data_IF_213904361360
#
_entry.id   IF_213904361360
#
_cell.length_a   1.000
_cell.length_b   1.000
_cell.length_c   1.000
_cell.angle_alpha   90.00
_cell.angle_beta   90.00
_cell.angle_gamma   90.00
#
_symmetry.space_group_name_H-M   'P 1'
#
loop_
_entity.id
_entity.type
_entity.pdbx_description
1 polymer ?
#
# COMPACT_ATOMS: atom_id res chain seq x y z
N UNK A 1 6.01 56.12 -54.23
CA UNK A 1 6.64 56.06 -53.16
C UNK A 1 6.50 55.97 -51.66
N UNK A 2 7.23 55.13 -50.93
CA UNK A 2 7.53 55.20 -49.67
C UNK A 2 5.75 54.40 -48.88
N UNK A 3 6.19 53.15 -48.54
CA UNK A 3 5.97 52.53 -47.34
C UNK A 3 5.80 53.20 -46.42
N UNK A 4 4.59 52.66 -45.03
CA UNK A 4 4.94 51.56 -43.87
C UNK A 4 3.61 51.08 -43.85
N UNK A 5 3.74 50.13 -43.42
CA UNK A 5 3.71 49.59 -41.68
C UNK A 5 2.76 49.80 -40.97
N UNK A 6 1.40 49.66 -40.23
CA UNK A 6 1.15 48.14 -39.80
C UNK A 6 0.38 47.57 -38.94
N UNK A 7 -0.04 46.56 -38.79
CA UNK A 7 -0.82 45.94 -37.30
C UNK A 7 -2.35 46.16 -37.17
N UNK A 8 -2.71 45.13 -36.57
CA UNK A 8 -4.02 44.35 -36.59
C UNK A 8 -4.65 44.97 -35.54
N UNK A 9 -5.66 45.47 -35.25
CA UNK A 9 -6.92 45.26 -34.41
C UNK A 9 -8.37 44.95 -35.09
N UNK A 10 -8.99 44.03 -34.72
CA UNK A 10 -10.30 43.60 -35.16
C UNK A 10 -11.02 43.08 -33.61
N UNK A 11 -12.00 44.02 -33.77
CA UNK A 11 -12.70 44.05 -32.83
C UNK A 11 -13.80 43.03 -33.03
N UNK A 12 -14.53 42.04 -32.09
CA UNK A 12 -15.81 41.60 -31.71
C UNK A 12 -16.74 41.34 -33.16
N UNK A 13 -17.29 39.79 -33.09
CA UNK A 13 -18.67 39.74 -33.12
C UNK A 13 -18.90 38.47 -31.99
N UNK A 14 -19.96 39.18 -31.07
CA UNK A 14 -21.02 38.27 -30.36
C UNK A 14 -22.10 37.95 -31.54
N UNK A 15 -22.42 36.94 -31.40
CA UNK A 15 -24.14 36.96 -32.06
C UNK A 15 -24.50 35.50 -31.28
N UNK A 16 -25.39 36.04 -30.41
CA UNK A 16 -26.33 35.32 -29.57
C UNK A 16 -27.22 34.68 -30.92
N UNK A 17 -27.81 33.42 -31.03
CA UNK A 17 -28.78 33.36 -31.95
C UNK A 17 -29.52 32.01 -30.86
N UNK A 18 -30.47 32.57 -29.74
CA UNK A 18 -31.09 31.39 -29.83
C UNK A 18 -32.08 30.43 -30.63
N UNK A 19 -31.98 29.25 -30.37
CA UNK A 19 -32.99 28.44 -31.17
C UNK A 19 -33.23 27.37 -30.24
N UNK A 20 -34.70 26.74 -29.96
CA UNK A 20 -34.91 26.19 -29.68
C UNK A 20 -34.95 24.61 -30.39
N UNK A 21 -34.84 23.63 -29.74
CA UNK A 21 -35.11 21.50 -30.58
C UNK A 21 -34.26 21.08 -29.39
N UNK A 22 -35.65 20.14 -29.12
CA UNK A 22 -35.05 19.50 -27.88
C UNK A 22 -34.29 18.23 -28.11
N UNK A 23 -34.28 17.25 -27.20
CA UNK A 23 -33.32 16.21 -26.93
C UNK A 23 -32.35 15.67 -26.55
N UNK A 24 -32.26 14.83 -25.72
CA UNK A 24 -31.56 13.83 -25.04
C UNK A 24 -30.34 14.93 -23.90
N UNK A 25 -30.93 14.85 -22.45
CA UNK A 25 -29.82 14.95 -21.29
C UNK A 25 -28.62 13.84 -21.70
N UNK A 26 -27.94 14.34 -21.91
CA UNK A 26 -26.31 14.21 -21.89
C UNK A 26 -26.40 14.29 -20.64
N UNK A 27 -25.41 13.61 -19.75
CA UNK A 27 -24.43 14.32 -18.31
C UNK A 27 -23.28 14.41 -18.54
N UNK A 28 -23.05 16.24 -18.33
CA UNK A 28 -21.83 16.71 -18.37
C UNK A 28 -21.22 16.15 -17.70
N UNK A 29 -19.76 15.48 -17.68
CA UNK A 29 -18.54 15.55 -16.80
C UNK A 29 -18.75 16.83 -16.42
N UNK A 30 -18.20 16.91 -15.01
CA UNK A 30 -17.75 17.62 -14.05
C UNK A 30 -16.48 18.21 -14.82
N UNK A 31 -16.85 19.82 -14.93
CA UNK A 31 -15.14 19.84 -15.50
C UNK A 31 -13.89 20.44 -14.30
N UNK A 32 -13.03 19.47 -14.53
CA UNK A 32 -11.66 19.30 -14.20
C UNK A 32 -12.01 20.37 -13.33
N UNK A 33 -11.68 20.02 -11.73
CA UNK A 33 -11.14 21.18 -10.82
C UNK A 33 -9.60 21.98 -10.91
N UNK A 34 -9.71 23.19 -10.62
CA UNK A 34 -8.40 23.65 -10.74
C UNK A 34 -7.37 23.26 -10.38
N UNK A 35 -6.12 22.74 -11.24
CA UNK A 35 -4.95 22.08 -10.79
C UNK A 35 -4.74 23.10 -9.21
N UNK A 36 -4.62 22.45 -7.86
CA UNK A 36 -3.45 22.64 -7.77
C UNK A 36 -2.14 22.56 -7.63
N UNK A 37 -1.64 23.99 -7.82
CA UNK A 37 -0.56 24.63 -7.89
C UNK A 37 0.71 23.63 -7.30
N UNK A 38 1.46 22.34 -8.21
CA UNK A 38 2.22 21.55 -7.49
C UNK A 38 3.67 22.06 -6.96
N UNK A 39 3.78 22.27 -6.13
CA UNK A 39 4.93 23.07 -4.93
C UNK A 39 5.77 21.67 -4.83
N UNK A 40 6.53 21.86 -5.70
CA UNK A 40 8.19 20.63 -5.36
C UNK A 40 8.98 20.70 -3.57
N UNK A 41 8.76 19.58 -2.85
CA UNK A 41 9.57 19.96 -1.74
C UNK A 41 11.03 19.62 -1.78
N UNK A 42 11.93 19.70 -1.11
CA UNK A 42 13.69 19.72 -1.46
C UNK A 42 13.72 18.26 -0.76
N UNK A 43 12.81 17.75 -0.25
CA UNK A 43 12.19 16.64 0.64
C UNK A 43 12.96 15.14 0.06
N UNK A 44 13.40 14.55 0.73
CA UNK A 44 13.71 12.97 0.56
C UNK A 44 13.03 12.12 1.34
N UNK A 45 12.90 11.21 0.78
CA UNK A 45 11.31 10.17 1.28
C UNK A 45 11.83 9.14 1.15
N UNK A 46 12.22 8.06 2.17
CA UNK A 46 12.31 6.73 2.33
C UNK A 46 11.03 5.90 2.06
N UNK A 47 11.19 4.92 1.23
CA UNK A 47 10.05 4.01 1.16
C UNK A 47 10.40 2.10 1.18
N UNK A 48 10.14 1.01 1.85
CA UNK A 48 10.31 0.23 1.45
C UNK A 48 9.79 -0.18 0.23
N UNK A 49 10.72 -1.00 -0.59
CA UNK A 49 10.29 -1.51 -2.15
C UNK A 49 9.10 -1.75 -2.05
N UNK A 50 8.02 -0.97 -3.22
CA UNK A 50 6.76 -1.64 -3.68
C UNK A 50 7.20 -2.70 -4.65
N UNK A 51 6.06 -3.22 -5.31
CA UNK A 51 6.53 -4.32 -6.28
C UNK A 51 6.06 -3.74 -7.04
N UNK A 52 6.70 -3.46 -8.33
CA UNK A 52 6.54 -3.10 -9.82
C UNK A 52 5.73 -1.27 -10.04
N UNK A 53 6.23 -0.84 -8.87
CA UNK A 53 6.71 0.83 -8.92
C UNK A 53 7.43 1.62 -8.81
N UNK A 54 7.81 2.42 -9.65
CA UNK A 54 9.56 3.30 -9.84
C UNK A 54 9.21 4.70 -9.14
N UNK A 55 10.11 5.50 -9.27
CA UNK A 55 9.80 6.73 -8.31
C UNK A 55 8.74 7.63 -8.97
N UNK A 56 9.02 7.57 -10.16
CA UNK A 56 7.46 8.88 -10.74
C UNK A 56 6.59 8.34 -10.51
N UNK A 57 5.88 6.93 -10.95
CA UNK A 57 5.09 6.43 -10.32
C UNK A 57 4.07 6.46 -9.29
N UNK A 58 5.73 6.04 -7.84
CA UNK A 58 5.30 6.11 -6.59
C UNK A 58 4.95 8.17 -6.03
N UNK A 59 5.93 8.52 -6.88
CA UNK A 59 4.85 10.21 -6.64
C UNK A 59 3.46 10.45 -7.07
N UNK A 60 3.32 10.05 -8.61
CA UNK A 60 2.18 9.92 -8.88
C UNK A 60 1.12 9.48 -8.05
N UNK A 61 0.93 8.29 -7.67
CA UNK A 61 0.37 7.53 -6.48
C UNK A 61 -0.11 8.51 -5.59
N UNK A 62 1.52 8.76 -5.25
CA UNK A 62 1.32 10.09 -3.45
C UNK A 62 0.46 11.20 -4.01
N UNK A 63 0.22 11.73 -4.58
CA UNK A 63 -0.30 12.67 -5.42
C UNK A 63 -1.82 12.09 -5.79
N UNK A 64 -2.10 11.33 -6.19
CA UNK A 64 -3.53 10.56 -5.90
C UNK A 64 -4.29 10.79 -5.40
N UNK A 65 -3.05 10.05 -3.93
CA UNK A 65 -3.69 9.67 -2.51
C UNK A 65 -3.93 10.83 -1.83
N UNK A 66 -3.09 12.23 -1.87
CA UNK A 66 -3.69 13.13 -1.30
C UNK A 66 -4.59 13.60 -1.41
N UNK A 67 -5.24 13.66 -2.85
CA UNK A 67 -6.40 14.27 -3.21
C UNK A 67 -7.53 13.49 -2.63
N UNK A 68 -7.18 12.06 -2.36
CA UNK A 68 -8.13 10.92 -1.42
C UNK A 68 -8.15 11.76 -0.18
N UNK A 69 -7.41 11.69 0.42
CA UNK A 69 -7.48 11.81 1.80
C UNK A 69 -7.66 13.51 2.44
N UNK A 70 -7.90 14.12 1.14
CA UNK A 70 -8.85 15.59 1.49
C UNK A 70 -7.28 16.25 1.76
N UNK A 71 -6.05 15.85 1.62
CA UNK A 71 -4.82 17.17 1.47
C UNK A 71 -4.66 18.11 0.05
N UNK A 72 -5.22 19.43 -0.03
CA UNK A 72 -5.86 20.12 -0.56
C UNK A 72 -4.53 20.85 -0.70
N UNK A 73 -3.12 20.39 -0.51
CA UNK A 73 -2.19 20.87 -0.74
C UNK A 73 -0.76 20.14 -0.45
N UNK A 74 -0.75 19.07 -1.80
CA UNK A 74 0.22 18.14 -2.42
C UNK A 74 1.57 18.78 -2.21
N UNK A 75 2.31 18.45 -1.72
CA UNK A 75 4.51 18.57 -2.15
C UNK A 75 4.74 17.68 -2.28
N UNK A 76 4.89 17.32 -3.74
CA UNK A 76 5.82 16.46 -4.43
C UNK A 76 7.64 15.96 -3.64
N UNK A 77 7.96 14.99 -2.98
CA UNK A 77 9.31 14.89 -2.93
C UNK A 77 10.60 15.25 -3.70
N UNK A 78 11.01 15.55 -3.38
CA UNK A 78 12.30 15.91 -5.01
C UNK A 78 13.05 14.68 -4.94
N UNK A 79 12.72 13.75 -4.13
CA UNK A 79 13.20 12.35 -4.16
C UNK A 79 12.93 11.43 -3.39
N UNK A 80 12.05 9.85 -3.93
CA UNK A 80 11.85 8.60 -3.23
C UNK A 80 13.20 7.88 -3.60
N UNK A 81 13.35 7.33 -1.82
CA UNK A 81 14.63 6.12 -1.72
C UNK A 81 14.14 5.20 -1.73
N UNK A 82 13.78 4.26 -2.87
CA UNK A 82 13.34 2.88 -1.95
C UNK A 82 14.66 1.82 -1.78
N UNK A 83 14.23 1.19 -0.14
CA UNK A 83 14.74 0.23 0.61
C UNK A 83 14.34 -1.27 0.54
N UNK A 84 15.45 -2.12 0.44
CA UNK A 84 14.93 -3.70 0.13
C UNK A 84 14.36 -3.99 1.35
N UNK A 85 14.81 -3.07 2.86
CA UNK A 85 14.45 -3.89 3.98
C UNK A 85 13.88 -3.05 4.90
N UNK A 86 13.41 -2.96 6.06
CA UNK A 86 13.15 -1.95 7.08
C UNK A 86 13.90 -1.26 7.87
N UNK A 87 15.13 -2.33 7.98
CA UNK A 87 16.36 -2.02 8.95
C UNK A 87 17.17 -1.18 8.35
N UNK A 88 17.62 -1.16 7.03
CA UNK A 88 18.29 0.16 5.83
C UNK A 88 17.30 1.23 5.95
N UNK A 89 16.44 1.43 5.96
CA UNK A 89 15.41 2.88 6.03
C UNK A 89 15.36 3.29 7.25
N UNK A 90 15.29 2.33 8.15
CA UNK A 90 15.35 3.35 9.72
C UNK A 90 16.71 3.59 10.12
N UNK A 91 17.93 2.94 9.66
CA UNK A 91 19.47 3.63 9.48
C UNK A 91 19.61 4.65 8.75
N UNK A 92 18.70 4.63 7.93
CA UNK A 92 18.88 6.02 6.49
C UNK A 92 18.58 7.45 7.25
N UNK A 93 17.29 6.71 7.95
CA UNK A 93 16.69 8.48 8.54
C UNK A 93 17.79 8.79 9.94
N UNK A 94 17.99 8.06 10.87
CA UNK A 94 19.12 8.30 11.22
C UNK A 94 20.26 8.80 11.26
N UNK A 95 20.73 8.20 9.91
CA UNK A 95 21.64 9.00 9.49
C UNK A 95 21.80 10.19 8.92
N UNK A 96 20.22 10.66 8.43
CA UNK A 96 19.73 11.82 7.59
C UNK A 96 20.18 11.87 5.91
N UNK A 97 20.14 10.25 5.71
CA UNK A 97 19.89 10.10 4.17
C UNK A 97 18.71 10.38 3.58
N UNK A 98 17.73 10.51 4.35
CA UNK A 98 16.11 11.07 3.99
C UNK A 98 15.87 11.37 5.03
N UNK A 99 14.89 12.26 5.14
CA UNK A 99 14.50 13.72 5.92
C UNK A 99 13.19 12.52 6.46
N UNK A 100 12.24 11.57 6.09
CA UNK A 100 11.61 10.90 6.94
C UNK A 100 11.11 10.22 6.17
N UNK A 101 10.58 8.48 6.66
CA UNK A 101 9.90 7.84 5.28
C UNK A 101 8.61 7.39 5.80
N UNK A 102 8.01 7.16 4.18
CA UNK A 102 6.49 6.46 4.54
C UNK A 102 6.45 4.77 5.10
N UNK A 103 5.28 5.03 6.04
CA UNK A 103 5.12 3.68 6.38
C UNK A 103 3.44 3.87 6.74
N UNK A 104 2.66 2.08 6.32
CA UNK A 104 1.31 1.98 6.89
C UNK A 104 1.97 2.64 8.41
N UNK A 105 0.45 2.86 9.29
CA UNK A 105 0.24 3.17 10.51
C UNK A 105 0.60 2.76 11.51
N UNK A 106 -0.01 1.17 11.31
CA UNK A 106 0.77 0.47 12.55
C UNK A 106 2.12 -0.48 12.73
N UNK A 107 2.33 0.32 11.51
CA UNK A 107 4.52 -0.42 11.17
C UNK A 107 4.87 1.22 11.75
N UNK A 108 4.71 2.06 11.60
CA UNK A 108 4.93 3.43 12.00
C UNK A 108 4.72 3.94 13.14
N UNK A 109 3.94 3.73 14.09
CA UNK A 109 3.88 3.12 14.91
C UNK A 109 4.40 2.46 16.16
N UNK A 110 4.30 1.22 15.68
CA UNK A 110 5.06 0.37 16.61
C UNK A 110 6.68 0.68 16.06
N UNK A 111 7.09 1.11 15.31
CA UNK A 111 8.75 1.55 15.17
C UNK A 111 8.97 2.90 16.39
N UNK A 112 7.67 3.81 16.28
CA UNK A 112 8.00 5.22 17.11
C UNK A 112 8.00 4.70 18.00
N UNK A 113 7.39 3.75 18.83
CA UNK A 113 7.03 3.45 20.34
C UNK A 113 8.19 2.50 20.81
N UNK A 114 8.99 1.97 20.31
CA UNK A 114 10.24 1.81 20.18
C UNK A 114 11.90 2.76 19.96
N UNK A 115 11.49 3.78 19.89
CA UNK A 115 12.50 4.52 19.39
C UNK A 115 12.02 6.36 19.19
N UNK A 116 12.51 6.79 20.38
CA UNK A 116 12.65 7.94 21.20
C UNK A 116 13.34 8.97 20.34
N UNK A 117 14.27 8.37 19.34
CA UNK A 117 14.36 9.92 18.34
C UNK A 117 13.24 9.94 17.22
N UNK A 118 12.47 8.96 16.90
CA UNK A 118 11.23 9.12 16.18
C UNK A 118 10.15 10.24 16.17
N UNK A 119 9.00 10.46 15.74
CA UNK A 119 7.77 10.74 15.68
C UNK A 119 6.64 10.51 14.72
N UNK A 120 5.76 10.28 14.54
CA UNK A 120 5.13 9.94 13.52
C UNK A 120 4.54 11.63 12.68
N UNK A 121 4.74 11.71 11.46
CA UNK A 121 3.45 12.98 10.51
C UNK A 121 2.15 11.90 10.11
N UNK A 122 1.44 12.72 10.16
CA UNK A 122 0.22 12.69 9.32
C UNK A 122 -0.45 11.43 9.94
N UNK A 123 -0.78 10.88 11.18
CA UNK A 123 -1.44 9.79 11.43
C UNK A 123 -2.70 9.70 11.60
N UNK A 124 -3.43 10.83 11.59
CA UNK A 124 -5.25 11.34 11.32
C UNK A 124 -5.60 10.42 9.93
N UNK A 125 -4.65 10.27 8.85
CA UNK A 125 -5.18 9.67 7.78
C UNK A 125 -6.40 8.72 7.62
N UNK A 126 -7.31 8.18 7.39
CA UNK A 126 -8.53 7.17 7.19
C UNK A 126 -7.48 6.09 6.64
N UNK A 127 -7.91 5.03 7.07
CA UNK A 127 -7.86 3.44 6.31
C UNK A 127 -8.05 3.75 5.01
N UNK A 128 -7.09 3.43 4.00
CA UNK A 128 -6.62 3.42 2.50
C UNK A 128 -5.83 2.33 2.04
N UNK A 129 -4.59 1.80 2.54
CA UNK A 129 -4.15 1.00 2.94
C UNK A 129 -4.48 -0.70 2.73
N UNK A 130 -4.77 -1.39 2.16
CA UNK A 130 -5.39 -2.93 1.83
C UNK A 130 -4.42 -3.62 1.76
N UNK A 131 -4.23 -4.90 2.52
CA UNK A 131 -3.20 -5.81 3.06
C UNK A 131 -3.97 -7.72 1.94
N UNK A 132 -3.53 -7.63 1.08
CA UNK A 132 -3.83 -8.84 0.26
C UNK A 132 -2.61 -9.85 -0.25
N UNK A 133 -3.17 -10.86 -0.25
CA UNK A 133 -2.45 -11.75 -1.14
C UNK A 133 -2.24 -12.06 -2.27
N UNK A 134 -1.03 -12.62 -2.63
CA UNK A 134 -1.10 -12.68 -4.25
C UNK A 134 -0.92 -13.79 -4.65
N UNK A 135 -1.14 -14.25 -5.83
CA UNK A 135 -0.45 -15.44 -6.13
C UNK A 135 -0.58 -15.26 -8.10
N UNK A 136 0.36 -16.39 -8.92
CA UNK A 136 0.22 -16.36 -10.07
C UNK A 136 -1.27 -16.34 -10.92
N UNK A 137 -1.61 -15.66 -11.55
CA UNK A 137 -2.91 -15.61 -12.34
C UNK A 137 -3.55 -17.44 -12.25
N UNK A 138 -2.51 -18.13 -12.75
CA UNK A 138 -2.86 -19.68 -12.84
C UNK A 138 -3.45 -20.29 -12.01
N UNK A 139 -3.15 -19.61 -10.47
CA UNK A 139 -3.57 -19.98 -8.99
C UNK A 139 -4.67 -19.11 -9.17
N UNK A 140 -5.61 -18.53 -9.10
CA UNK A 140 -7.36 -17.85 -9.37
C UNK A 140 -7.97 -18.76 -8.53
N UNK A 141 -8.22 -19.56 -8.85
CA UNK A 141 -9.05 -20.75 -7.79
C UNK A 141 -8.88 -20.76 -6.42
N UNK A 142 -7.29 -21.00 -6.11
CA UNK A 142 -7.07 -20.89 -4.91
C UNK A 142 -7.10 -19.39 -4.58
N UNK A 143 -6.96 -18.30 -4.79
CA UNK A 143 -7.17 -16.99 -4.36
C UNK A 143 -8.81 -16.76 -3.67
N UNK A 144 -9.76 -17.72 -4.35
CA UNK A 144 -11.15 -17.74 -4.30
C UNK A 144 -11.31 -18.36 -3.19
N UNK A 145 -10.45 -19.62 -2.88
CA UNK A 145 -10.64 -19.95 -1.89
C UNK A 145 -10.04 -19.60 -0.57
N UNK A 146 -9.01 -18.73 -0.32
CA UNK A 146 -8.23 -17.50 0.19
C UNK A 146 -9.22 -16.39 0.53
N UNK A 147 -10.36 -16.10 -0.49
CA UNK A 147 -11.41 -15.11 -0.33
C UNK A 147 -12.10 -15.23 0.80
N UNK A 148 -13.29 -16.28 0.27
CA UNK A 148 -13.77 -17.26 0.67
C UNK A 148 -13.42 -17.00 2.68
N UNK A 149 -12.50 -17.50 2.63
CA UNK A 149 -11.76 -17.80 3.77
C UNK A 149 -11.74 -16.76 4.93
N UNK A 150 -11.46 -15.42 3.85
CA UNK A 150 -10.77 -14.73 4.83
C UNK A 150 -12.29 -13.77 5.28
N UNK A 151 -13.12 -13.92 3.98
CA UNK A 151 -14.53 -13.42 4.57
C UNK A 151 -15.03 -14.18 5.50
N UNK A 152 -14.93 -15.48 5.67
CA UNK A 152 -15.62 -16.32 6.87
C UNK A 152 -14.76 -15.45 7.75
N UNK A 153 -13.61 -15.22 7.97
CA UNK A 153 -13.05 -14.31 9.55
C UNK A 153 -13.23 -13.28 9.53
N UNK A 154 -13.90 -12.53 8.71
CA UNK A 154 -14.21 -10.80 9.61
C UNK A 154 -15.43 -11.36 9.87
N UNK A 155 -16.50 -12.63 8.94
CA UNK A 155 -17.61 -12.44 9.59
C UNK A 155 -18.37 -13.43 10.95
N UNK A 156 -17.19 -14.01 11.33
CA UNK A 156 -17.23 -14.37 12.61
C UNK A 156 -15.82 -13.59 13.63
N UNK A 157 -15.53 -12.88 13.04
CA UNK A 157 -14.94 -11.89 14.02
C UNK A 157 -13.48 -12.65 14.63
N UNK A 158 -12.88 -13.56 13.94
CA UNK A 158 -11.19 -14.12 13.98
C UNK A 158 -10.46 -13.11 13.32
N UNK A 159 -11.03 -11.91 12.56
CA UNK A 159 -9.40 -11.22 11.81
C UNK A 159 -9.33 -10.33 12.42
N UNK A 160 -10.50 -9.54 13.66
CA UNK A 160 -10.62 -8.32 14.44
C UNK A 160 -9.63 -9.05 15.26
N UNK A 161 -10.17 -10.41 16.27
CA UNK A 161 -9.28 -10.95 17.35
C UNK A 161 -7.79 -10.76 17.03
N UNK A 162 -7.44 -11.51 15.72
CA UNK A 162 -5.99 -11.79 15.30
C UNK A 162 -5.25 -10.10 15.22
N UNK A 163 -5.69 -9.35 14.58
CA UNK A 163 -5.57 -7.78 14.45
C UNK A 163 -5.31 -7.29 15.84
N UNK A 164 -6.69 -7.67 16.80
CA UNK A 164 -5.76 -6.62 18.45
C UNK A 164 -5.05 -7.61 19.54
N UNK A 165 -4.94 -9.03 18.89
CA UNK A 165 -4.22 -9.42 19.75
C UNK A 165 -2.16 -9.57 19.23
N UNK A 166 -2.43 -9.31 17.84
CA UNK A 166 -0.68 -9.50 17.64
C UNK A 166 -0.52 -7.88 17.05
N UNK A 167 -1.37 -6.94 16.89
CA UNK A 167 -0.73 -5.80 16.74
C UNK A 167 -1.08 -4.48 18.03
N UNK A 168 -2.41 -4.87 18.47
CA UNK A 168 -3.14 -3.52 19.10
C UNK A 168 -2.50 -3.62 20.62
N UNK A 169 -2.82 -4.61 21.07
CA UNK A 169 -2.86 -5.34 22.81
C UNK A 169 -1.10 -5.58 22.54
N UNK A 170 -0.05 -5.25 21.90
CA UNK A 170 1.25 -5.63 22.34
C UNK A 170 1.70 -3.87 22.83
N UNK A 171 1.45 -3.65 22.73
CA UNK A 171 2.03 -2.10 23.53
C UNK A 171 3.19 -1.49 23.22
N UNK A 172 3.66 -1.78 22.02
CA UNK A 172 5.66 -1.85 22.18
C UNK A 172 6.19 -3.23 22.90
N UNK A 173 5.61 -4.20 22.77
CA UNK A 173 6.21 -5.15 22.87
C UNK A 173 6.05 -6.63 21.42
N UNK A 174 7.45 -7.17 21.15
CA UNK A 174 7.42 -7.91 20.38
C UNK A 174 6.23 -8.68 20.38
N UNK A 175 5.72 -9.34 18.84
CA UNK A 175 4.73 -10.44 18.60
C UNK A 175 5.36 -11.71 19.15
N UNK A 176 4.46 -12.21 20.07
CA UNK A 176 4.52 -13.99 20.25
C UNK A 176 4.99 -14.86 18.82
N UNK A 177 5.94 -15.50 19.03
CA UNK A 177 6.17 -16.69 17.99
C UNK A 177 4.61 -17.69 18.20
N UNK A 178 3.95 -17.99 16.75
CA UNK A 178 2.76 -18.43 16.32
C UNK A 178 3.58 -19.29 15.70
N UNK A 179 2.93 -20.68 16.05
CA UNK A 179 3.20 -22.38 14.47
C UNK A 179 2.14 -22.21 13.56
N UNK A 180 2.42 -22.12 12.69
CA UNK A 180 1.32 -22.63 11.86
C UNK A 180 0.94 -24.22 11.51
N UNK A 181 0.09 -24.55 11.93
CA UNK A 181 -0.44 -26.09 12.21
C UNK A 181 0.11 -26.78 10.62
N UNK A 182 0.75 -27.58 11.04
CA UNK A 182 0.76 -28.96 10.02
C UNK A 182 -0.46 -30.15 10.12
N UNK A 183 -0.84 -29.96 8.14
CA UNK A 183 -2.27 -30.89 8.44
C UNK A 183 -1.64 -32.00 7.32
N UNK A 184 -1.83 -33.31 8.04
CA UNK A 184 -0.96 -34.89 7.02
C UNK A 184 -2.14 -34.88 6.28
N UNK A 185 -1.35 -35.11 4.83
CA UNK A 185 -2.25 -34.98 3.38
C UNK A 185 -2.21 -34.01 2.60
N UNK A 186 -2.27 -32.47 3.84
CA UNK A 186 -3.04 -31.19 3.01
C UNK A 186 -0.77 -31.38 1.68
N UNK A 187 -1.78 -30.17 1.12
CA UNK A 187 -0.62 -29.66 0.03
C UNK A 187 0.06 -28.27 0.72
N UNK A 188 1.23 -28.45 0.37
CA UNK A 188 2.24 -26.92 0.98
C UNK A 188 2.50 -26.00 0.06
N UNK A 189 1.80 -24.86 0.38
CA UNK A 189 2.19 -23.91 -0.49
C UNK A 189 2.91 -23.09 0.36
N UNK A 190 4.08 -22.17 -0.39
CA UNK A 190 5.66 -21.43 -0.04
C UNK A 190 4.74 -20.16 -0.10
N UNK A 191 5.32 -19.53 1.19
CA UNK A 191 4.71 -18.17 1.48
C UNK A 191 5.82 -17.13 1.54
N UNK A 192 6.21 -16.03 0.97
CA UNK A 192 7.25 -15.05 1.05
C UNK A 192 7.12 -14.64 2.85
N UNK A 193 7.91 -14.27 3.23
CA UNK A 193 8.16 -13.79 4.69
C UNK A 193 9.30 -12.67 4.67
N UNK A 194 9.41 -11.39 5.05
CA UNK A 194 10.44 -10.33 5.04
C UNK A 194 11.04 -9.83 6.74
N UNK A 195 9.86 -9.94 7.64
CA UNK A 195 10.35 -9.12 8.87
C UNK A 195 10.46 -7.91 8.46
N UNK A 196 9.57 -7.11 7.58
CA UNK A 196 10.42 -5.74 6.97
C UNK A 196 8.77 -4.72 7.94
N UNK A 197 7.57 -5.85 7.91
CA UNK A 197 6.25 -4.84 8.63
C UNK A 197 6.10 -5.26 9.88
N UNK A 198 6.76 -4.74 10.98
CA UNK A 198 6.05 -4.87 12.41
C UNK A 198 5.38 -4.47 12.99
N UNK A 199 4.44 -4.93 13.58
CA UNK A 199 4.25 -6.28 14.27
C UNK A 199 3.33 -6.77 12.98
N UNK A 200 3.43 -6.64 11.93
CA UNK A 200 2.49 -8.11 11.14
C UNK A 200 3.69 -8.92 10.46
N UNK A 201 4.58 -8.52 10.09
CA UNK A 201 5.88 -9.47 9.61
C UNK A 201 7.21 -9.03 10.18
N UNK A 202 7.72 -9.79 10.93
CA UNK A 202 8.67 -9.82 11.70
C UNK A 202 9.55 -11.40 12.02
N UNK A 203 10.89 -11.17 11.96
CA UNK A 203 11.85 -12.62 11.93
C UNK A 203 12.09 -12.01 13.18
N UNK A 204 12.07 -13.25 14.38
CA UNK A 204 12.72 -12.45 15.89
C UNK A 204 14.20 -13.30 15.56
N UNK A 205 14.67 -12.89 16.55
CA UNK A 205 16.32 -12.72 17.17
C UNK A 205 16.83 -14.09 16.65
N UNK A 206 15.68 -15.15 16.97
CA UNK A 206 16.38 -16.53 16.51
C UNK A 206 15.68 -17.26 15.69
N UNK A 207 15.43 -16.44 14.37
CA UNK A 207 15.11 -16.56 13.19
C UNK A 207 13.84 -16.85 12.74
N UNK A 208 12.80 -17.63 13.59
CA UNK A 208 11.44 -17.48 13.37
C UNK A 208 10.25 -16.59 12.93
N UNK A 209 9.89 -16.58 11.94
CA UNK A 209 8.99 -15.50 11.67
C UNK A 209 7.56 -15.48 13.19
N UNK A 210 7.25 -14.59 13.01
CA UNK A 210 6.09 -14.21 13.85
C UNK A 210 5.58 -13.13 13.55
N UNK A 211 4.36 -12.49 14.06
CA UNK A 211 3.05 -11.38 13.81
C UNK A 211 2.17 -11.62 13.60
N UNK A 212 1.13 -10.92 13.05
CA UNK A 212 -0.59 -10.92 12.57
C UNK A 212 -0.67 -11.82 11.66
N UNK A 213 0.45 -11.79 10.24
CA UNK A 213 0.66 -12.42 9.46
C UNK A 213 0.80 -13.67 9.71
N UNK A 214 1.29 -14.29 10.49
CA UNK A 214 1.86 -15.75 10.68
C UNK A 214 0.14 -16.03 11.73
N UNK A 215 0.03 -15.64 12.26
CA UNK A 215 -1.09 -16.10 12.88
C UNK A 215 -2.24 -15.80 12.19
N UNK A 216 -2.70 -14.88 10.82
CA UNK A 216 -3.68 -15.45 10.26
C UNK A 216 -3.15 -16.56 9.30
N UNK A 217 -1.66 -16.86 8.85
CA UNK A 217 -1.63 -18.01 8.10
C UNK A 217 -2.09 -19.31 8.84
N UNK A 218 -1.79 -19.41 10.20
CA UNK A 218 -1.64 -20.08 11.11
C UNK A 218 -3.42 -20.97 11.03
N UNK A 219 -4.77 -19.81 10.52
CA UNK A 219 -5.60 -19.59 10.65
C UNK A 219 -6.64 -19.88 9.52
N UNK A 220 -6.06 -19.38 8.60
CA UNK A 220 -6.16 -19.64 6.96
C UNK A 220 -5.81 -21.03 6.66
N UNK A 221 -4.69 -21.74 6.92
CA UNK A 221 -4.41 -22.93 6.64
C UNK A 221 -5.58 -23.85 7.36
N UNK A 222 -5.96 -23.95 8.52
CA UNK A 222 -7.19 -24.56 8.91
C UNK A 222 -8.07 -24.67 8.36
N UNK A 223 -8.65 -23.07 7.57
CA UNK A 223 -10.05 -23.05 7.06
C UNK A 223 -9.57 -23.44 5.59
N UNK A 224 -8.76 -23.19 4.72
CA UNK A 224 -8.42 -23.73 3.39
C UNK A 224 -7.85 -25.00 3.10
N UNK A 225 -7.51 -26.27 4.52
CA UNK A 225 -7.09 -27.15 4.54
C UNK A 225 -5.38 -27.60 3.90
N UNK A 226 -5.05 -26.11 3.87
CA UNK A 226 -3.29 -25.96 3.23
C UNK A 226 -2.39 -25.92 4.35
N UNK A 227 -0.88 -26.45 4.02
CA UNK A 227 0.07 -26.14 4.52
C UNK A 227 0.82 -24.97 4.16
N UNK A 228 1.78 -24.02 5.24
CA UNK A 228 2.47 -22.92 4.96
C UNK A 228 3.78 -23.09 4.98
N UNK A 229 5.04 -23.32 3.89
CA UNK A 229 5.95 -23.46 4.34
C UNK A 229 6.45 -21.49 3.95
N UNK A 230 6.92 -21.22 5.08
CA UNK A 230 7.63 -19.70 5.06
C UNK A 230 9.08 -19.64 4.66
N UNK A 231 9.35 -18.48 3.38
CA UNK A 231 10.52 -18.17 3.14
C UNK A 231 11.08 -16.95 3.53
N UNK A 232 11.83 -16.84 3.42
CA UNK A 232 12.87 -15.77 3.86
C UNK A 232 12.83 -14.97 2.41
N UNK A 233 12.46 -13.95 2.36
CA UNK A 233 12.77 -12.94 1.06
C UNK A 233 12.62 -11.47 1.15
N UNK A 234 13.81 -10.73 1.24
CA UNK A 234 13.74 -9.61 0.87
C UNK A 234 12.26 -8.49 0.24
N UNK A 235 12.24 -7.42 0.96
CA UNK A 235 11.11 -6.79 0.46
C UNK A 235 10.76 -6.77 -0.90
N UNK A 236 11.96 -6.17 -1.68
CA UNK A 236 12.46 -5.94 -3.25
C UNK A 236 12.35 -7.17 -4.13
N UNK A 237 12.66 -8.34 -3.41
CA UNK A 237 12.65 -9.43 -4.52
C UNK A 237 11.74 -10.04 -4.57
N UNK A 238 10.55 -9.83 -3.37
CA UNK A 238 9.37 -10.57 -3.76
C UNK A 238 8.52 -10.89 -4.81
N UNK A 239 8.76 -9.62 -5.59
CA UNK A 239 8.06 -10.00 -7.21
C UNK A 239 8.66 -11.21 -7.51
N UNK A 240 10.02 -10.63 -8.34
CA UNK A 240 10.57 -11.95 -8.59
C UNK A 240 10.75 -13.39 -8.29
N UNK A 241 10.35 -13.09 -6.83
CA UNK A 241 10.31 -15.13 -6.07
C UNK A 241 9.07 -15.64 -6.42
N UNK A 242 7.93 -15.00 -6.83
CA UNK A 242 6.88 -14.80 -7.20
C UNK A 242 6.67 -15.29 -8.31
N UNK A 243 7.16 -14.61 -9.46
CA UNK A 243 7.12 -14.85 -11.17
C UNK A 243 8.48 -15.73 -10.98
N UNK A 244 9.27 -16.62 -10.67
CA UNK A 244 10.01 -17.60 -10.74
C UNK A 244 9.57 -18.75 -10.17
N UNK A 245 8.58 -18.87 -9.43
CA UNK A 245 7.62 -19.96 -8.59
C UNK A 245 8.66 -20.26 -7.38
N UNK A 246 9.90 -19.57 -6.99
CA UNK A 246 10.41 -19.65 -5.41
C UNK A 246 9.90 -19.73 -4.54
N UNK A 247 8.63 -19.02 -4.70
CA UNK A 247 7.12 -18.99 -3.47
C UNK A 247 5.87 -19.00 -4.45
N UNK A 248 4.79 -19.18 -3.65
CA UNK A 248 3.71 -19.47 -4.22
C UNK A 248 2.52 -17.77 -3.87
N UNK A 249 2.84 -18.28 -3.02
CA UNK A 249 2.09 -16.58 -2.11
C UNK A 249 3.07 -15.79 -1.80
N UNK A 250 2.69 -14.51 -1.95
CA UNK A 250 3.40 -13.02 -1.49
C UNK A 250 1.60 -12.64 -0.60
N UNK A 251 2.07 -12.52 0.94
CA UNK A 251 1.61 -11.30 1.92
C UNK A 251 1.55 -9.96 1.74
N UNK A 252 0.94 -8.83 2.17
CA UNK A 252 1.20 -7.69 2.41
C UNK A 252 1.47 -6.88 1.25
N UNK A 253 0.78 -7.44 0.15
CA UNK A 253 0.69 -7.30 -1.18
C UNK A 253 -0.47 -5.85 -1.48
N UNK A 254 0.01 -4.60 -1.21
CA UNK A 254 -1.09 -3.33 -0.45
C UNK A 254 -1.58 -2.43 -1.87
N UNK A 255 -2.86 -2.99 -1.84
CA UNK A 255 -3.60 -2.21 -2.78
C UNK A 255 -4.26 -0.65 -2.12
N UNK A 256 -4.93 0.01 -2.71
CA UNK A 256 -5.56 1.28 -2.62
C UNK A 256 -6.68 1.56 -2.58
N UNK A 257 -7.65 1.89 -1.70
CA UNK A 257 -9.05 1.62 -1.42
C UNK A 257 -9.02 3.54 -1.22
N UNK A 258 -10.66 3.82 -1.09
CA UNK A 258 -11.91 5.13 -1.27
C UNK A 258 -12.26 4.49 0.76
N UNK A 259 -12.81 5.56 1.08
CA UNK A 259 -13.03 5.56 2.63
C UNK A 259 -14.28 4.30 2.61
N UNK A 260 -15.03 4.18 1.56
CA UNK A 260 -16.33 2.96 1.43
C UNK A 260 -15.29 1.75 1.12
N UNK A 261 -13.92 1.27 1.02
CA UNK A 261 -13.54 0.21 1.22
C UNK A 261 -13.12 0.05 -0.28
N UNK A 262 -13.79 0.50 -1.84
CA UNK A 262 -13.71 0.30 -2.69
C UNK A 262 -12.25 0.16 -3.50
N UNK A 263 -11.73 -0.82 -4.46
CA UNK A 263 -10.35 -0.41 -4.23
C UNK A 263 -10.31 0.57 -5.69
N UNK A 264 -9.17 1.30 -5.52
CA UNK A 264 -8.79 2.54 -6.84
C UNK A 264 -7.96 2.09 -7.82
N UNK A 265 -7.89 2.35 -8.87
CA UNK A 265 -7.02 2.30 -10.06
C UNK A 265 -5.57 2.23 -9.94
N UNK A 266 -5.16 2.96 -8.97
CA UNK A 266 -3.86 2.77 -8.64
C UNK A 266 -3.25 2.31 -7.11
N UNK A 267 -3.05 0.63 -7.65
CA UNK A 267 -2.94 0.16 -6.39
C UNK A 267 -0.89 0.35 -5.75
N UNK A 268 -0.69 0.10 -4.45
CA UNK A 268 0.81 0.55 -4.00
C UNK A 268 1.89 -0.74 -5.18
N UNK A 269 1.36 -1.44 -4.74
CA UNK A 269 1.81 -2.80 -5.45
C UNK A 269 0.98 -3.20 -6.71
N UNK A 270 2.08 -3.34 -7.69
CA UNK A 270 1.53 -3.32 -9.14
C UNK A 270 2.26 -4.37 -9.81
N UNK A 271 1.72 -5.31 -9.74
CA UNK A 271 1.93 -6.79 -10.44
C UNK A 271 0.86 -7.12 -11.49
N UNK A 272 1.77 -7.65 -12.24
CA UNK A 272 1.14 -8.02 -13.89
C UNK A 272 0.77 -10.00 -13.26
N UNK A 273 -0.19 -10.53 -14.30
CA UNK A 273 -0.02 -11.84 -14.25
C UNK A 273 -0.43 -12.58 -12.90
N UNK A 274 -0.52 -11.79 -12.09
CA UNK A 274 -1.28 -12.12 -10.71
C UNK A 274 -2.47 -12.29 -9.82
N UNK A 275 -3.28 -12.94 -10.11
CA UNK A 275 -4.46 -12.79 -8.86
C UNK A 275 -4.54 -12.56 -6.96
N UNK A 276 -5.27 -11.26 -7.13
CA UNK A 276 -5.20 -10.73 -5.35
C UNK A 276 -6.44 -11.11 -4.49
N UNK A 277 -5.95 -11.24 -3.24
CA UNK A 277 -7.13 -11.72 -2.70
C UNK A 277 -7.75 -10.04 -2.19
N UNK A 278 -9.09 -10.59 -1.77
CA UNK A 278 -9.70 -8.72 -0.92
C UNK A 278 -8.90 -8.75 0.23
N UNK A 279 -8.47 -7.44 0.48
CA UNK A 279 -7.70 -7.10 1.34
C UNK A 279 -7.90 -7.74 3.09
N UNK A 280 -6.99 -8.49 3.68
CA UNK A 280 -7.17 -9.39 5.04
C UNK A 280 -6.94 -8.11 6.21
N UNK A 281 -6.76 -6.80 5.71
CA UNK A 281 -6.33 -5.65 6.58
C UNK A 281 -6.54 -4.34 5.98
N UNK A 282 -7.26 -3.42 6.81
CA UNK A 282 -7.22 -2.16 6.15
C UNK A 282 -6.08 -1.62 7.28
N UNK A 283 -5.34 -0.39 6.70
CA UNK A 283 -4.89 0.56 7.69
C UNK A 283 -4.68 1.85 6.75
N UNK A 284 -3.96 3.23 7.70
CA UNK A 284 -3.92 4.34 7.11
C UNK A 284 -2.55 3.96 6.83
N UNK A 285 -2.11 5.23 6.48
CA UNK A 285 -0.14 5.39 5.55
C UNK A 285 0.09 6.73 6.71
N UNK A 286 1.21 6.97 7.36
CA UNK A 286 1.90 7.28 8.15
C UNK A 286 3.68 7.71 7.44
N UNK A 287 4.22 9.38 7.85
CA UNK A 287 5.14 9.22 7.77
C UNK A 287 6.52 9.57 8.78
N UNK A 288 7.37 8.87 8.90
CA UNK A 288 8.01 8.83 10.33
C UNK A 288 9.40 9.88 9.96
N UNK A 289 9.66 10.53 11.27
CA UNK A 289 10.89 11.12 10.92
C UNK A 289 11.94 11.66 12.47
N UNK A 290 12.66 12.20 12.67
CA UNK A 290 13.24 12.04 13.53
C UNK A 290 12.24 13.64 14.41
N UNK A 291 12.86 13.43 15.31
CA UNK A 291 12.06 14.59 16.33
C UNK A 291 12.81 15.97 16.40
#
# INVERSE_FOLDING_TARGET
MKRLLGLLLALVVMLACAGCGGGDKKAEEPAPAPAASEQQSDSKIGALMPIGLDEESYKRWTKDISEVEGQTAYTAPSKVIFFDNMNAMVMALKGKQIDRFAAPGRVGAYIVARNDDFKLIDNNFKPILGYSMAMLEKSKPQIEEINAAIQAMRDDGTLDKLIKENIADLGGADPVATEIPMIDGAETLKVAVTGDMPALDVILPDGKPAGFNVAFLGELSKRINKNFELVDIDAGARGAALSSGQVDILFWVLGTYDQDGKALPYPLDNMKDVAISVPYMMDNRVGVTLK
#
